data_IF_866056358511
#
_entry.id   IF_866056358511
#
_cell.length_a   1.000
_cell.length_b   1.000
_cell.length_c   1.000
_cell.angle_alpha   90.00
_cell.angle_beta   90.00
_cell.angle_gamma   90.00
#
_symmetry.space_group_name_H-M   'P 1'
#
loop_
_entity.id
_entity.type
_entity.pdbx_description
1 polymer ?
#
# COMPACT_ATOMS: atom_id res chain seq x y z
N UNK A 1 -16.70 11.66 3.61
CA UNK A 1 -15.67 11.37 2.34
C UNK A 1 -15.07 10.62 3.05
N UNK A 2 -14.05 9.39 2.30
CA UNK A 2 -13.86 8.40 3.84
C UNK A 2 -12.24 8.49 3.66
N UNK A 3 -11.45 8.37 4.52
CA UNK A 3 -9.96 8.57 4.89
C UNK A 3 -8.73 7.94 4.56
N UNK A 4 -8.46 8.58 3.85
CA UNK A 4 -7.46 7.53 2.43
C UNK A 4 -5.63 8.03 2.78
N UNK A 5 -5.15 6.75 3.27
CA UNK A 5 -3.56 6.47 3.10
C UNK A 5 -3.11 6.33 1.47
N UNK A 6 -2.17 6.93 1.57
CA UNK A 6 -1.65 7.10 -0.07
C UNK A 6 0.22 7.17 0.36
N UNK A 7 0.44 6.02 -0.63
CA UNK A 7 1.53 5.87 -0.71
C UNK A 7 2.59 5.70 -2.02
N UNK A 8 3.01 6.40 -2.61
CA UNK A 8 3.78 6.69 -3.79
C UNK A 8 5.14 7.12 -3.86
N UNK A 9 5.98 7.05 -4.88
CA UNK A 9 6.90 7.49 -5.35
C UNK A 9 7.30 8.87 -5.25
N UNK A 10 6.08 9.96 -4.75
CA UNK A 10 6.40 11.04 -5.30
C UNK A 10 6.32 12.35 -4.09
N UNK A 11 5.97 11.24 -2.89
CA UNK A 11 6.52 11.57 -1.40
C UNK A 11 7.79 11.82 -0.84
N UNK A 12 7.61 13.46 -0.08
CA UNK A 12 9.10 13.35 -0.03
C UNK A 12 9.47 12.23 1.79
N UNK A 13 10.65 12.19 1.23
CA UNK A 13 11.08 10.98 2.10
C UNK A 13 10.45 10.90 3.87
N UNK A 14 10.47 11.96 3.84
CA UNK A 14 10.08 12.50 5.40
C UNK A 14 8.24 12.17 5.54
N UNK A 15 7.61 12.58 4.69
CA UNK A 15 6.08 12.48 4.35
C UNK A 15 5.89 10.87 4.26
N UNK A 16 6.85 10.49 3.07
CA UNK A 16 6.58 8.73 2.87
C UNK A 16 6.82 7.95 4.43
N UNK A 17 7.67 8.14 5.27
CA UNK A 17 8.22 7.48 6.51
C UNK A 17 7.06 7.93 7.34
N UNK A 18 6.41 9.24 7.86
CA UNK A 18 5.36 9.26 8.63
C UNK A 18 3.75 8.59 8.03
N UNK A 19 3.79 9.13 6.74
CA UNK A 19 2.01 8.11 6.34
C UNK A 19 2.90 6.18 6.75
N UNK A 20 3.87 6.31 6.36
CA UNK A 20 4.14 4.77 6.84
C UNK A 20 3.61 3.96 7.99
N UNK A 21 4.04 5.06 9.16
CA UNK A 21 4.12 4.87 10.32
C UNK A 21 2.44 5.03 10.52
N UNK A 22 1.91 5.52 10.70
CA UNK A 22 0.43 5.84 10.31
C UNK A 22 -0.53 4.69 9.79
N UNK A 23 0.12 4.29 8.87
CA UNK A 23 -1.18 2.76 7.68
C UNK A 23 -0.48 1.77 8.81
N UNK A 24 1.16 1.56 9.21
CA UNK A 24 1.11 0.76 10.21
C UNK A 24 0.29 0.35 11.74
N UNK A 25 -0.08 1.77 12.07
CA UNK A 25 -0.68 2.04 13.47
C UNK A 25 -1.95 1.32 12.84
N UNK A 26 -2.65 1.22 11.51
CA UNK A 26 -4.35 1.08 11.56
C UNK A 26 -5.06 2.54 11.10
N UNK A 27 -4.12 3.57 11.25
CA UNK A 27 -5.18 4.95 11.15
C UNK A 27 -6.16 5.08 9.89
N UNK A 28 -5.77 4.21 8.67
CA UNK A 28 -6.48 4.29 7.96
C UNK A 28 -7.34 2.90 7.38
N UNK A 29 -8.16 3.14 6.88
CA UNK A 29 -9.19 1.58 6.26
C UNK A 29 -8.83 1.59 4.92
N UNK A 30 -8.29 2.59 3.92
CA UNK A 30 -8.14 2.67 2.67
C UNK A 30 -6.49 3.21 2.15
N UNK A 31 -6.07 2.57 1.65
CA UNK A 31 -4.76 2.56 1.26
C UNK A 31 -4.47 2.21 -0.03
N UNK A 32 -4.18 3.74 -0.79
CA UNK A 32 -3.77 3.51 -2.34
C UNK A 32 -1.99 3.09 -2.40
N UNK A 33 -1.47 2.82 -3.06
CA UNK A 33 -0.17 2.27 -3.36
C UNK A 33 0.26 2.01 -4.83
N UNK A 34 1.32 2.82 -4.75
CA UNK A 34 2.30 2.34 -6.16
C UNK A 34 3.00 0.91 -5.23
N UNK A 35 3.12 0.20 -6.47
CA UNK A 35 4.23 -1.59 -5.79
C UNK A 35 5.71 -1.01 -5.60
N UNK A 36 6.00 0.24 -5.98
CA UNK A 36 7.57 0.64 -5.56
C UNK A 36 7.38 1.14 -4.30
N UNK A 37 6.30 1.84 -4.11
CA UNK A 37 6.25 2.42 -2.61
C UNK A 37 5.47 1.42 -1.46
N UNK A 38 4.98 0.09 -2.25
CA UNK A 38 4.22 -0.45 -1.51
C UNK A 38 5.35 -2.26 -0.96
N UNK A 39 6.48 -2.15 -1.56
CA UNK A 39 7.24 -3.03 -1.54
C UNK A 39 8.13 -3.00 0.08
N UNK A 40 8.12 -4.05 0.55
CA UNK A 40 8.38 -4.17 2.32
C UNK A 40 7.95 -4.03 3.00
N UNK A 41 6.66 -3.31 2.78
CA UNK A 41 5.33 -2.42 3.91
C UNK A 41 4.60 -4.04 4.42
N UNK A 42 4.91 -4.18 5.52
CA UNK A 42 4.10 -5.29 6.20
C UNK A 42 2.53 -4.76 6.97
N UNK A 43 1.63 -4.80 6.73
CA UNK A 43 0.48 -3.86 6.94
C UNK A 43 -0.46 -5.14 7.35
N UNK A 44 -0.55 -5.93 8.51
CA UNK A 44 -1.11 -6.56 9.08
C UNK A 44 -2.95 -6.51 9.40
N UNK A 45 -3.66 -7.75 8.60
CA UNK A 45 -5.24 -7.25 8.55
C UNK A 45 -5.55 -6.94 7.50
N UNK A 46 -5.11 -6.46 6.44
CA UNK A 46 -5.64 -6.59 5.16
C UNK A 46 -6.30 -7.48 4.58
N UNK A 47 -7.43 -7.28 4.34
CA UNK A 47 -8.65 -8.42 4.15
C UNK A 47 -8.92 -8.44 2.31
N UNK A 48 -8.04 -7.29 1.82
CA UNK A 48 -8.63 -7.33 0.46
C UNK A 48 -7.62 -6.29 0.09
N UNK A 49 -7.38 -7.42 -1.46
CA UNK A 49 -6.15 -6.22 -2.63
C UNK A 49 -7.27 -5.97 -3.81
N UNK A 50 -7.02 -4.39 -3.95
CA UNK A 50 -7.76 -3.90 -5.13
C UNK A 50 -6.88 -3.62 -6.26
N UNK A 51 -6.43 -4.22 -7.58
CA UNK A 51 -5.74 -4.27 -8.45
C UNK A 51 -6.78 -2.81 -9.40
N UNK A 52 -6.22 -1.68 -9.57
CA UNK A 52 -6.98 -0.88 -10.16
C UNK A 52 -6.45 -1.14 -11.73
N UNK A 53 -5.24 -1.51 -12.04
CA UNK A 53 -4.64 -1.69 -13.29
C UNK A 53 -3.78 -3.31 -13.47
N UNK A 54 -3.94 -3.99 -14.01
CA UNK A 54 -3.24 -5.34 -14.08
C UNK A 54 -2.10 -4.70 -14.39
N UNK A 55 -0.98 -5.89 -13.57
CA UNK A 55 0.50 -5.15 -13.40
C UNK A 55 0.66 -5.87 -15.20
N UNK A 56 2.21 -5.71 -15.82
CA UNK A 56 3.07 -5.76 -16.72
C UNK A 56 3.65 -7.13 -16.48
N UNK A 57 3.96 -7.19 -15.46
CA UNK A 57 4.92 -8.57 -14.93
C UNK A 57 4.35 -9.21 -13.83
N UNK A 58 3.84 -10.98 -14.31
CA UNK A 58 2.90 -11.51 -12.95
C UNK A 58 3.12 -11.47 -11.96
N UNK A 59 4.50 -11.63 -11.57
CA UNK A 59 5.38 -11.69 -10.44
C UNK A 59 5.06 -10.27 -9.70
N UNK A 60 4.19 -9.16 -9.71
CA UNK A 60 3.73 -7.89 -9.62
C UNK A 60 2.14 -7.93 -8.38
N UNK A 61 1.76 -9.27 -9.68
CA UNK A 61 -0.03 -9.92 -9.37
C UNK A 61 0.49 -10.52 -7.97
N UNK A 62 1.37 -11.38 -7.67
CA UNK A 62 1.89 -12.31 -6.38
C UNK A 62 1.92 -10.87 -5.51
N UNK A 63 2.81 -10.36 -5.44
CA UNK A 63 3.46 -9.73 -4.40
C UNK A 63 2.24 -8.93 -4.13
N UNK A 64 1.49 -8.57 -4.80
CA UNK A 64 0.46 -7.25 -4.15
C UNK A 64 -0.66 -8.10 -3.65
N UNK A 65 -0.99 -8.90 -4.22
CA UNK A 65 -2.18 -10.04 -3.75
C UNK A 65 -1.80 -11.13 -2.28
N UNK A 66 -0.15 -11.13 -2.07
CA UNK A 66 0.17 -11.78 -1.21
C UNK A 66 0.15 -10.60 0.37
N UNK A 67 -0.55 -9.68 0.27
CA UNK A 67 -0.83 -8.54 1.07
C UNK A 67 -2.15 -9.42 1.56
N UNK A 68 -2.95 -10.01 1.08
CA UNK A 68 -3.97 -10.49 2.05
C UNK A 68 -3.56 -11.82 1.92
N UNK A 69 -4.21 -11.92 3.90
CA UNK A 69 -3.76 -13.21 4.00
C UNK A 69 -3.66 -13.66 5.77
#
# INVERSE_FOLDING_TARGET
>A
GFKVGEIHGDLEPRESKQMMRRIQNNEYKFIVATDIAARGIDIDGVSHVINMEFPKEPDFYIHRSGRCG
#
